data_IF_206599329148
#
_entry.id   IF_206599329148
#
_cell.length_a   1.000
_cell.length_b   1.000
_cell.length_c   1.000
_cell.angle_alpha   90.00
_cell.angle_beta   90.00
_cell.angle_gamma   90.00
#
_symmetry.space_group_name_H-M   'P 1'
#
loop_
_entity.id
_entity.type
_entity.pdbx_description
1 polymer ?
#
# COMPACT_ATOMS: atom_id res chain seq x y z
N UNK A 1 32.38 23.86 7.58
CA UNK A 1 31.48 23.36 6.64
C UNK A 1 30.38 22.88 7.32
N UNK A 2 29.01 23.63 7.36
CA UNK A 2 27.86 22.66 8.00
C UNK A 2 27.19 22.23 6.89
N UNK A 3 27.39 21.04 6.84
CA UNK A 3 26.04 20.18 5.70
C UNK A 3 24.87 21.15 6.37
N UNK A 4 23.99 21.48 4.89
CA UNK A 4 22.63 21.65 5.13
C UNK A 4 21.77 19.96 5.82
N UNK A 5 21.03 19.95 6.50
CA UNK A 5 19.84 19.03 6.54
C UNK A 5 18.90 18.60 5.68
N UNK A 6 19.25 17.89 4.46
CA UNK A 6 18.54 18.10 3.50
C UNK A 6 17.23 17.34 4.34
N UNK A 7 15.60 18.15 4.05
CA UNK A 7 14.88 17.48 5.27
C UNK A 7 14.29 16.50 3.95
N UNK A 8 14.10 15.02 4.92
CA UNK A 8 13.80 13.97 4.40
C UNK A 8 12.58 14.04 4.17
N UNK A 9 12.05 14.70 2.85
CA UNK A 9 9.76 14.62 3.11
C UNK A 9 9.73 13.27 2.91
N UNK A 10 9.47 12.34 3.62
CA UNK A 10 8.60 11.49 3.93
C UNK A 10 7.72 11.64 3.52
N UNK A 11 7.31 10.67 2.23
CA UNK A 11 5.93 10.72 1.52
C UNK A 11 5.20 9.79 1.99
N UNK A 12 4.83 10.10 3.29
CA UNK A 12 4.33 9.51 4.29
C UNK A 12 3.58 10.28 4.95
N UNK A 13 2.47 10.68 4.37
CA UNK A 13 1.42 11.78 4.34
C UNK A 13 0.62 12.02 6.23
N UNK A 14 1.16 12.94 7.19
CA UNK A 14 0.24 12.43 8.52
C UNK A 14 -1.26 12.27 8.67
N UNK A 15 -1.94 12.32 7.43
CA UNK A 15 -3.16 11.87 7.38
C UNK A 15 -3.51 10.39 7.65
N UNK A 16 -2.27 10.60 6.19
CA UNK A 16 -2.70 8.55 6.36
C UNK A 16 -2.23 8.03 7.96
N UNK A 17 -1.17 8.29 8.25
CA UNK A 17 -1.08 7.38 9.92
C UNK A 17 -2.64 8.08 10.67
N UNK A 18 -2.39 8.70 10.97
CA UNK A 18 -4.02 9.50 11.56
C UNK A 18 -5.36 8.58 11.20
N UNK A 19 -5.26 8.71 10.09
CA UNK A 19 -6.79 7.46 10.12
C UNK A 19 -6.55 6.16 9.98
N UNK A 20 -5.36 5.85 9.69
CA UNK A 20 -4.85 4.51 10.31
C UNK A 20 -4.80 4.58 11.58
N UNK A 21 -4.15 4.78 12.53
CA UNK A 21 -4.27 5.31 14.08
C UNK A 21 -5.89 5.30 14.04
N UNK A 22 -6.45 5.98 13.33
CA UNK A 22 -7.88 6.40 14.31
C UNK A 22 -8.40 4.71 14.50
N UNK A 23 -8.54 4.68 13.13
CA UNK A 23 -9.37 2.88 12.26
C UNK A 23 -8.94 1.89 13.07
N UNK A 24 -7.81 2.41 13.70
CA UNK A 24 -6.87 0.49 14.90
C UNK A 24 -7.51 1.65 16.10
N UNK A 25 -7.55 2.40 15.91
CA UNK A 25 -7.84 3.12 17.73
C UNK A 25 -9.37 2.44 17.94
N UNK A 26 -10.57 3.24 17.16
CA UNK A 26 -11.27 2.79 17.09
C UNK A 26 -11.65 1.46 17.24
N UNK A 27 -11.48 0.59 16.30
CA UNK A 27 -11.60 -0.88 16.39
C UNK A 27 -10.82 -1.73 17.75
N UNK A 28 -9.79 -0.90 18.47
CA UNK A 28 -9.74 -1.59 19.79
C UNK A 28 -10.33 -1.29 20.66
N UNK A 29 -11.07 -0.14 21.03
CA UNK A 29 -11.75 0.68 22.14
C UNK A 29 -12.90 -0.27 21.83
N UNK A 30 -14.18 -0.34 20.44
CA UNK A 30 -15.13 -2.06 20.01
C UNK A 30 -14.55 -2.92 20.64
N UNK A 31 -13.88 -3.29 20.26
CA UNK A 31 -13.39 -4.63 21.09
C UNK A 31 -13.33 -5.56 22.42
N UNK A 32 -12.20 -3.67 22.75
CA UNK A 32 -12.47 -3.46 24.29
C UNK A 32 -13.84 -3.88 25.17
N UNK A 33 -14.56 -2.90 24.35
CA UNK A 33 -15.92 -2.86 25.28
C UNK A 33 -16.65 -3.83 24.91
N UNK A 34 -16.53 -5.07 23.87
CA UNK A 34 -16.94 -6.32 23.41
C UNK A 34 -16.59 -7.42 24.31
N UNK A 35 -15.15 -7.28 24.64
CA UNK A 35 -14.78 -8.21 25.72
C UNK A 35 -15.56 -7.75 27.21
N UNK A 36 -15.24 -6.72 26.98
CA UNK A 36 -16.15 -6.07 28.65
C UNK A 36 -17.34 -6.58 28.95
N UNK A 37 -18.29 -6.19 27.50
CA UNK A 37 -19.64 -6.65 27.79
C UNK A 37 -19.98 -8.16 28.16
N UNK A 38 -19.65 -9.19 27.09
CA UNK A 38 -19.22 -10.57 27.54
C UNK A 38 -18.45 -10.64 28.98
N UNK A 39 -17.68 -10.48 29.63
CA UNK A 39 -17.65 -10.87 30.86
C UNK A 39 -18.33 -9.79 31.72
N UNK A 40 -18.88 -9.24 31.53
CA UNK A 40 -20.27 -8.21 32.44
C UNK A 40 -21.29 -9.27 32.42
N UNK A 41 -21.88 -9.63 31.68
CA UNK A 41 -23.02 -10.44 31.18
C UNK A 41 -22.30 -12.09 31.33
N UNK A 42 -20.92 -12.57 31.47
CA UNK A 42 -21.16 -13.74 32.07
C UNK A 42 -21.27 -14.11 33.62
N UNK A 43 -19.87 -12.68 33.85
CA UNK A 43 -20.47 -12.95 35.57
C UNK A 43 -21.42 -12.45 35.98
N UNK A 44 -22.28 -11.78 35.68
CA UNK A 44 -24.02 -11.52 35.95
C UNK A 44 -24.49 -13.03 36.07
N UNK A 45 -24.42 -13.92 35.22
CA UNK A 45 -25.40 -14.76 35.24
C UNK A 45 -24.64 -15.92 36.10
N UNK A 46 -23.43 -15.88 36.26
CA UNK A 46 -22.48 -16.62 37.92
C UNK A 46 -23.30 -16.09 38.88
N UNK A 47 -23.26 -14.70 39.32
CA UNK A 47 -23.32 -14.44 40.81
C UNK A 47 -24.95 -14.63 40.57
N UNK A 48 -25.71 -14.82 39.81
CA UNK A 48 -27.37 -14.96 39.71
C UNK A 48 -27.34 -16.86 40.18
N UNK A 49 -26.90 -17.01 39.64
CA UNK A 49 -26.94 -19.17 39.76
C UNK A 49 -25.92 -19.40 40.99
N UNK A 50 -24.57 -18.67 41.39
CA UNK A 50 -24.68 -18.32 42.75
C UNK A 50 -25.20 -18.08 43.99
N UNK A 51 -25.81 -16.84 43.60
CA UNK A 51 -26.85 -16.46 45.01
C UNK A 51 -27.90 -17.71 45.14
N UNK A 52 -28.69 -17.86 44.01
CA UNK A 52 -29.73 -19.02 44.06
C UNK A 52 -28.92 -20.54 44.68
N UNK A 53 -27.88 -20.57 44.33
CA UNK A 53 -27.55 -22.15 45.55
C UNK A 53 -26.58 -21.26 46.94
N UNK A 54 -27.94 -21.59 47.46
CA UNK A 54 -27.82 -20.77 49.14
C UNK A 54 -26.58 -21.24 49.59
N UNK A 55 -25.04 -20.93 49.26
CA UNK A 55 -24.17 -21.41 50.39
C UNK A 55 -22.78 -20.71 49.67
N UNK A 56 -23.04 -19.56 50.06
CA UNK A 56 -21.59 -18.54 50.17
C UNK A 56 -20.70 -18.52 51.13
N UNK A 57 -20.14 -19.80 50.46
CA UNK A 57 -18.12 -19.97 50.86
C UNK A 57 -17.29 -19.12 50.57
N UNK A 58 -16.74 -18.06 51.20
CA UNK A 58 -15.87 -16.67 50.87
C UNK A 58 -14.54 -17.74 50.44
N UNK A 59 -14.43 -18.30 50.97
CA UNK A 59 -13.04 -19.12 50.28
C UNK A 59 -12.42 -19.60 48.96
N UNK A 60 -13.93 -19.85 47.88
CA UNK A 60 -14.03 -20.51 46.76
C UNK A 60 -14.60 -19.27 45.71
N UNK A 61 -14.76 -17.75 45.97
CA UNK A 61 -15.14 -17.23 45.36
C UNK A 61 -13.76 -16.41 44.23
N UNK A 62 -12.66 -16.57 45.14
CA UNK A 62 -11.54 -16.09 44.33
C UNK A 62 -11.19 -17.34 42.75
N UNK A 63 -11.36 -18.46 43.30
CA UNK A 63 -10.82 -19.56 42.36
C UNK A 63 -12.12 -19.65 41.17
N UNK A 64 -13.03 -19.38 41.41
CA UNK A 64 -14.38 -19.15 40.69
C UNK A 64 -14.37 -18.14 39.69
N UNK A 65 -13.95 -17.00 40.57
CA UNK A 65 -13.74 -15.26 39.37
C UNK A 65 -12.17 -15.46 38.95
N UNK A 66 -11.61 -16.52 39.27
CA UNK A 66 -10.43 -16.34 38.37
C UNK A 66 -10.55 -17.68 37.21
N UNK A 67 -11.42 -18.68 37.05
CA UNK A 67 -11.59 -19.74 36.18
C UNK A 67 -12.08 -19.03 35.29
N UNK A 68 -13.38 -18.52 35.12
CA UNK A 68 -13.97 -17.62 34.75
C UNK A 68 -13.68 -16.30 33.98
N UNK A 69 -12.51 -15.73 34.77
CA UNK A 69 -11.87 -14.27 33.97
C UNK A 69 -10.51 -14.75 33.27
N UNK A 70 -10.32 -16.35 32.96
CA UNK A 70 -9.39 -16.85 32.43
C UNK A 70 -9.93 -17.58 31.36
N UNK A 71 -11.30 -17.75 31.29
CA UNK A 71 -12.00 -18.59 29.97
C UNK A 71 -12.29 -17.25 29.17
N UNK A 72 -12.83 -16.56 29.85
CA UNK A 72 -13.10 -15.39 29.06
C UNK A 72 -12.17 -14.60 28.17
N UNK A 73 -11.24 -14.05 29.41
CA UNK A 73 -9.94 -14.04 28.38
C UNK A 73 -9.04 -14.84 27.35
N UNK A 74 -9.39 -15.77 26.96
CA UNK A 74 -8.88 -16.95 26.03
C UNK A 74 -9.97 -16.76 25.07
N UNK A 75 -10.96 -16.48 25.32
CA UNK A 75 -11.96 -16.73 23.91
C UNK A 75 -11.93 -14.88 23.05
N UNK A 76 -11.44 -14.13 24.20
CA UNK A 76 -11.24 -12.74 24.22
C UNK A 76 -10.11 -12.73 22.79
N UNK A 77 -9.16 -12.78 23.52
CA UNK A 77 -7.66 -13.12 23.06
C UNK A 77 -8.17 -13.85 21.13
N UNK A 78 -8.74 -14.76 21.28
CA UNK A 78 -9.10 -15.61 20.32
C UNK A 78 -9.65 -14.87 19.25
N UNK A 79 -10.88 -14.17 19.55
CA UNK A 79 -11.93 -13.12 19.10
C UNK A 79 -10.78 -11.89 18.73
N UNK A 80 -10.17 -11.39 19.36
CA UNK A 80 -8.86 -10.43 18.96
C UNK A 80 -8.31 -11.00 17.35
N UNK A 81 -7.10 -12.08 17.87
CA UNK A 81 -6.72 -12.59 16.90
C UNK A 81 -7.47 -13.10 15.44
N UNK A 82 -8.52 -13.78 15.43
CA UNK A 82 -9.52 -13.69 14.62
C UNK A 82 -9.75 -12.53 13.53
N UNK A 83 -10.22 -11.54 14.57
CA UNK A 83 -10.75 -10.12 13.80
C UNK A 83 -9.70 -9.44 13.36
N UNK A 84 -8.03 -9.10 13.50
CA UNK A 84 -7.00 -8.68 13.27
C UNK A 84 -6.56 -9.08 11.87
N UNK A 85 -6.44 -10.81 12.34
CA UNK A 85 -6.59 -11.36 10.46
C UNK A 85 -7.43 -11.61 9.82
N UNK A 86 -8.38 -11.51 9.98
CA UNK A 86 -9.21 -10.37 8.77
C UNK A 86 -9.54 -9.47 8.47
N UNK A 87 -9.85 -8.27 9.26
CA UNK A 87 -9.12 -7.04 8.52
C UNK A 87 -7.56 -7.02 8.12
N UNK A 88 -6.90 -7.61 8.74
CA UNK A 88 -5.12 -7.50 7.81
C UNK A 88 -5.39 -8.07 6.45
N UNK A 89 -6.34 -9.38 6.51
CA UNK A 89 -6.18 -10.46 5.13
C UNK A 89 -6.75 -9.13 4.02
N UNK A 90 -7.49 -8.89 4.58
CA UNK A 90 -8.62 -7.87 3.67
C UNK A 90 -7.86 -6.95 2.86
N UNK A 91 -6.90 -6.11 3.89
CA UNK A 91 -6.28 -4.90 4.03
C UNK A 91 -4.96 -5.45 2.58
N UNK A 92 -4.51 -6.66 3.22
CA UNK A 92 -3.37 -7.19 2.33
C UNK A 92 -3.66 -7.26 0.36
N UNK A 93 -4.95 -8.20 0.96
CA UNK A 93 -5.39 -8.21 -0.73
C UNK A 93 -5.61 -7.25 -1.46
N UNK A 94 -6.20 -6.12 -1.03
CA UNK A 94 -6.55 -5.22 -1.92
C UNK A 94 -5.31 -4.26 -2.44
N UNK A 95 -4.36 -4.20 -1.12
CA UNK A 95 -3.05 -3.68 -1.49
C UNK A 95 -2.30 -4.27 -2.54
N UNK A 96 -2.19 -5.49 -2.31
CA UNK A 96 -1.60 -6.69 -3.21
C UNK A 96 -2.03 -6.74 -5.29
N UNK A 97 -3.28 -6.29 -4.67
CA UNK A 97 -3.99 -6.47 -6.36
C UNK A 97 -3.59 -5.17 -7.15
N UNK A 98 -3.34 -4.31 -6.17
CA UNK A 98 -2.58 -2.83 -6.97
C UNK A 98 -1.46 -2.91 -6.94
N UNK A 99 -0.47 -3.53 -6.58
CA UNK A 99 0.63 -3.82 -6.06
C UNK A 99 0.81 -4.57 -7.38
N UNK A 100 0.26 -5.72 -7.75
CA UNK A 100 0.51 -6.74 -9.13
C UNK A 100 -0.26 -5.86 -10.39
N UNK A 101 -1.18 -4.60 -10.69
CA UNK A 101 -1.33 -3.85 -11.42
C UNK A 101 0.02 -3.31 -12.11
N UNK A 102 0.52 -2.54 -10.71
CA UNK A 102 1.52 -1.76 -11.04
C UNK A 102 2.96 -2.59 -11.25
N UNK A 103 2.99 -3.78 -10.78
CA UNK A 103 4.18 -4.49 -11.80
C UNK A 103 4.07 -4.85 -12.90
N UNK A 104 3.09 -5.54 -13.28
CA UNK A 104 2.37 -5.81 -14.86
C UNK A 104 2.55 -4.92 -15.64
N UNK A 105 1.76 -3.35 -14.91
CA UNK A 105 2.18 -2.50 -15.99
C UNK A 105 3.73 -2.41 -16.19
N UNK A 106 4.68 -2.25 -15.16
CA UNK A 106 5.77 -2.00 -15.56
C UNK A 106 6.75 -2.88 -16.35
N UNK A 107 6.25 -4.17 -16.19
CA UNK A 107 6.63 -5.31 -16.80
C UNK A 107 6.43 -4.96 -18.24
N UNK A 108 5.30 -4.54 -18.75
CA UNK A 108 4.88 -4.50 -20.05
C UNK A 108 5.40 -2.73 -20.77
N UNK A 109 5.77 -2.01 -19.94
CA UNK A 109 6.81 -0.71 -20.21
C UNK A 109 8.39 -1.15 -20.69
N UNK A 110 8.85 -2.18 -19.71
CA UNK A 110 10.09 -3.03 -20.02
C UNK A 110 9.65 -3.40 -21.27
N UNK A 111 8.89 -4.19 -21.61
CA UNK A 111 9.23 -4.58 -22.81
C UNK A 111 8.47 -4.03 -23.89
N UNK A 112 8.26 -2.45 -23.77
CA UNK A 112 8.26 -1.26 -24.82
C UNK A 112 6.53 -1.20 -25.39
N UNK A 113 6.26 -2.00 -24.63
CA UNK A 113 4.54 -1.87 -24.78
C UNK A 113 3.79 -0.84 -23.57
N UNK A 114 3.84 0.35 -23.90
CA UNK A 114 2.91 1.60 -23.51
C UNK A 114 0.97 1.75 -23.70
N UNK A 115 0.90 0.88 -24.94
CA UNK A 115 -0.50 0.73 -24.32
C UNK A 115 -1.63 1.02 -23.86
N UNK A 116 -1.35 -0.12 -22.57
CA UNK A 116 -2.06 0.20 -21.26
C UNK A 116 -3.42 1.16 -21.12
N UNK A 117 -4.31 0.91 -20.66
CA UNK A 117 -5.07 1.70 -20.20
C UNK A 117 -4.64 2.24 -18.67
N UNK A 118 -5.17 3.33 -18.24
CA UNK A 118 -4.63 4.13 -16.63
C UNK A 118 -4.94 3.40 -15.74
N UNK A 119 -4.62 2.97 -14.61
CA UNK A 119 -4.88 1.97 -13.60
C UNK A 119 -5.86 3.07 -12.92
N UNK A 120 -6.79 2.19 -12.36
CA UNK A 120 -8.19 3.04 -11.56
C UNK A 120 -7.92 3.17 -10.09
N UNK A 121 -8.35 4.27 -9.59
CA UNK A 121 -7.94 4.96 -8.72
C UNK A 121 -8.18 3.94 -7.57
N UNK A 122 -7.45 4.06 -6.33
CA UNK A 122 -7.76 3.08 -4.99
C UNK A 122 -8.42 4.32 -3.99
N UNK A 123 -8.91 3.56 -3.25
CA UNK A 123 -9.30 4.42 -1.84
C UNK A 123 -8.19 4.51 -1.08
N UNK A 124 -7.10 4.35 -1.53
CA UNK A 124 -6.01 5.15 -0.17
C UNK A 124 -5.55 5.97 -1.39
N UNK A 125 -5.03 6.84 -1.07
CA UNK A 125 -4.58 8.00 -1.49
C UNK A 125 -3.50 8.35 -1.84
N UNK A 126 -2.60 7.57 -1.14
CA UNK A 126 -1.56 7.56 -1.14
C UNK A 126 -0.96 6.44 -2.47
N UNK A 127 -1.59 5.12 -2.46
CA UNK A 127 -1.64 4.06 -3.75
C UNK A 127 -1.90 5.25 -5.00
N UNK A 128 -2.98 5.45 -4.74
CA UNK A 128 -3.09 6.46 -5.95
C UNK A 128 -2.34 7.77 -6.47
N UNK A 129 -1.51 8.27 -5.54
CA UNK A 129 -0.44 9.35 -5.96
C UNK A 129 0.85 8.36 -6.86
N UNK A 130 0.89 6.83 -6.43
CA UNK A 130 1.78 5.49 -6.83
C UNK A 130 1.06 5.50 -8.14
N UNK A 131 0.02 5.53 -8.51
CA UNK A 131 -0.49 4.71 -10.28
C UNK A 131 -0.23 6.42 -10.49
N UNK A 132 -0.25 7.43 -10.12
CA UNK A 132 -0.50 8.84 -11.21
C UNK A 132 0.95 8.65 -11.52
N UNK A 133 2.07 8.76 -10.47
CA UNK A 133 3.47 8.83 -11.10
C UNK A 133 4.06 7.64 -11.91
N UNK A 134 3.52 6.66 -12.09
CA UNK A 134 3.64 5.47 -12.89
C UNK A 134 2.66 6.08 -13.94
N UNK A 135 2.00 6.44 -14.08
CA UNK A 135 1.20 6.77 -15.47
C UNK A 135 1.73 8.17 -15.90
N UNK A 136 2.61 9.07 -15.23
CA UNK A 136 3.28 10.30 -15.71
C UNK A 136 4.36 9.48 -16.22
N UNK A 137 5.39 8.69 -15.56
CA UNK A 137 6.47 7.59 -16.04
C UNK A 137 6.14 7.30 -17.41
N UNK A 138 5.24 6.24 -17.53
CA UNK A 138 4.61 6.01 -18.70
C UNK A 138 3.96 6.77 -19.81
N UNK A 139 3.59 8.08 -19.56
CA UNK A 139 3.95 8.97 -20.74
C UNK A 139 5.30 9.49 -21.43
N UNK A 140 5.52 9.66 -20.33
CA UNK A 140 7.42 10.45 -20.39
C UNK A 140 8.05 9.17 -20.80
N UNK A 141 8.30 8.34 -21.03
CA UNK A 141 8.63 7.13 -21.61
C UNK A 141 8.13 7.34 -23.09
N UNK A 142 6.79 6.75 -23.10
CA UNK A 142 6.67 6.48 -25.03
C UNK A 142 6.48 8.15 -25.35
N UNK A 143 6.38 9.24 -24.76
CA UNK A 143 6.96 10.45 -25.46
C UNK A 143 8.64 10.23 -26.33
N UNK A 144 9.63 9.65 -25.16
CA UNK A 144 10.96 9.47 -25.28
C UNK A 144 10.94 8.48 -26.60
N UNK A 145 10.06 7.13 -26.72
CA UNK A 145 9.83 6.63 -27.60
C UNK A 145 9.62 6.83 -29.31
N UNK A 146 8.79 7.76 -28.92
CA UNK A 146 8.01 8.20 -30.07
C UNK A 146 8.92 9.33 -31.05
N UNK A 147 9.92 9.87 -29.95
CA UNK A 147 10.86 10.71 -30.39
C UNK A 147 12.23 10.19 -31.41
N UNK A 148 12.93 8.74 -30.80
CA UNK A 148 13.27 8.11 -30.87
C UNK A 148 12.99 7.60 -32.22
N UNK A 149 12.19 7.02 -32.72
CA UNK A 149 11.24 6.22 -34.10
C UNK A 149 11.04 7.43 -35.05
N UNK A 150 11.31 8.80 -34.89
CA UNK A 150 11.03 9.67 -35.63
C UNK A 150 12.40 10.18 -35.98
N UNK A 151 13.64 10.35 -34.96
CA UNK A 151 14.96 10.13 -35.43
C UNK A 151 15.53 8.86 -36.61
N UNK A 152 14.75 7.85 -36.12
CA UNK A 152 15.86 6.61 -37.07
C UNK A 152 14.65 6.66 -38.07
N UNK A 153 13.74 7.26 -38.36
CA UNK A 153 12.55 7.07 -39.56
C UNK A 153 13.27 8.25 -40.44
N UNK A 154 14.09 9.54 -39.77
CA UNK A 154 14.80 10.62 -40.68
C UNK A 154 15.87 10.31 -40.88
N UNK A 155 17.00 9.52 -40.39
CA UNK A 155 18.21 9.21 -40.49
C UNK A 155 17.89 7.99 -41.86
N UNK A 156 16.58 6.64 -41.46
CA UNK A 156 16.84 5.79 -42.74
C UNK A 156 16.11 6.81 -44.10
N UNK A 157 15.26 7.59 -43.84
CA UNK A 157 15.46 8.72 -44.91
C UNK A 157 15.97 9.22 -45.87
N UNK A 158 17.36 9.89 -44.68
CA UNK A 158 18.07 10.42 -45.41
C UNK A 158 19.02 9.67 -45.82
N UNK A 159 19.65 8.19 -45.47
CA UNK A 159 20.16 7.26 -46.02
C UNK A 159 19.97 6.99 -47.27
N UNK A 160 18.34 6.75 -47.58
CA UNK A 160 18.05 6.33 -49.12
C UNK A 160 17.88 7.31 -50.09
N UNK A 161 18.13 8.54 -49.47
CA UNK A 161 18.50 9.69 -50.59
C UNK A 161 19.94 10.11 -51.30
N UNK A 162 21.12 9.07 -50.44
CA UNK A 162 22.22 9.13 -50.91
C UNK A 162 22.88 10.92 -51.05
N UNK A 163 22.23 11.83 -50.57
CA UNK A 163 22.67 13.15 -51.06
C UNK A 163 22.96 14.10 -49.75
N UNK A 164 22.62 14.16 -48.54
CA UNK A 164 22.69 15.01 -47.53
C UNK A 164 23.51 14.27 -46.19
N UNK A 165 24.49 14.08 -46.33
CA UNK A 165 25.76 14.04 -45.51
C UNK A 165 25.78 15.24 -44.17
N UNK A 166 25.22 16.26 -44.43
CA UNK A 166 24.93 17.07 -43.26
C UNK A 166 23.78 16.68 -42.80
N UNK A 167 22.48 15.99 -43.55
CA UNK A 167 21.72 16.12 -42.36
C UNK A 167 21.52 14.68 -41.58
N UNK A 168 22.26 13.70 -42.80
CA UNK A 168 23.06 12.65 -41.66
C UNK A 168 23.93 12.84 -40.17
N UNK A 169 24.36 14.03 -40.23
CA UNK A 169 25.51 14.34 -39.46
C UNK A 169 24.59 15.06 -38.19
N UNK A 170 23.66 16.20 -38.44
CA UNK A 170 22.92 16.52 -37.74
C UNK A 170 21.66 15.81 -36.85
N UNK A 171 21.38 14.45 -37.88
CA UNK A 171 20.05 13.59 -36.77
C UNK A 171 21.27 12.67 -36.19
N UNK A 172 22.33 12.44 -36.33
CA UNK A 172 23.20 12.01 -35.48
C UNK A 172 23.38 12.53 -34.33
N UNK A 173 23.65 13.62 -34.37
CA UNK A 173 23.58 14.77 -33.17
C UNK A 173 22.57 14.64 -32.30
N UNK A 174 21.20 15.21 -32.68
CA UNK A 174 20.12 14.43 -32.30
C UNK A 174 19.83 13.34 -31.07
N UNK A 175 20.52 12.24 -31.70
CA UNK A 175 20.23 10.98 -31.49
C UNK A 175 21.18 10.99 -30.01
N UNK A 176 22.91 11.31 -30.45
CA UNK A 176 23.39 11.79 -29.21
C UNK A 176 22.93 12.53 -28.07
N UNK A 177 22.19 13.57 -28.24
CA UNK A 177 21.50 14.69 -27.27
C UNK A 177 20.25 13.81 -26.64
N UNK A 178 19.69 12.98 -27.68
CA UNK A 178 18.67 12.17 -27.00
C UNK A 178 19.31 11.21 -25.94
N UNK A 179 20.34 10.36 -26.02
CA UNK A 179 20.96 9.28 -25.41
C UNK A 179 21.23 9.89 -24.32
N UNK A 180 22.83 11.04 -24.45
CA UNK A 180 23.05 11.82 -23.06
C UNK A 180 22.07 12.06 -21.89
N UNK A 181 20.84 12.50 -22.52
CA UNK A 181 19.99 12.55 -21.60
C UNK A 181 19.03 11.69 -20.75
N UNK A 182 19.21 10.36 -21.31
CA UNK A 182 18.51 9.24 -20.65
C UNK A 182 19.53 8.38 -20.29
N UNK A 183 20.63 8.07 -20.23
CA UNK A 183 21.47 7.54 -19.22
C UNK A 183 21.03 8.31 -17.59
N UNK A 184 20.67 7.00 -17.22
CA UNK A 184 20.52 7.55 -15.51
C UNK A 184 22.11 7.60 -15.07
N UNK A 185 21.91 8.74 -13.99
CA UNK A 185 23.02 8.97 -13.43
C UNK A 185 23.71 7.61 -12.75
N UNK A 186 24.87 7.04 -12.90
CA UNK A 186 25.46 6.38 -12.03
C UNK A 186 25.43 6.41 -10.86
#
# INVERSE_FOLDING_TARGET
MRYPFRRRNFFIKKEFQGKFILIYGLTLIGLAALITWILSTKIRNALEWQIYSSHLRVERTGDFMFGLLMETNVIGILAILGLVILISMVIVNRLNLHFQRMGTTLNQMAKGDFSQPPQAPSRFQEITQLISLLEEMKMHYREKFASLDDILQSIETAARDQADTDRLIQERDRLSQLLSRTRLPD
#
